data_IF_423246188808
#
_entry.id   IF_423246188808
#
_cell.length_a   1.000
_cell.length_b   1.000
_cell.length_c   1.000
_cell.angle_alpha   90.00
_cell.angle_beta   90.00
_cell.angle_gamma   90.00
#
_symmetry.space_group_name_H-M   'P 1'
#
loop_
_entity.id
_entity.type
_entity.pdbx_description
1 polymer ?
#
# COMPACT_ATOMS: atom_id res chain seq x y z
N UNK A 1 -9.31 25.99 57.90
CA UNK A 1 -8.63 24.81 57.19
C UNK A 1 -9.86 24.08 56.10
N UNK A 2 -9.42 24.41 55.23
CA UNK A 2 -10.32 24.38 54.28
C UNK A 2 -9.76 23.40 53.28
N UNK A 3 -10.30 22.26 53.13
CA UNK A 3 -10.71 21.69 51.13
C UNK A 3 -9.76 21.26 50.70
N UNK A 4 -8.45 20.41 51.23
CA UNK A 4 -7.52 19.53 50.23
C UNK A 4 -8.60 18.55 49.88
N UNK A 5 -9.51 17.90 50.17
CA UNK A 5 -10.06 16.61 49.60
C UNK A 5 -11.15 16.32 48.66
N UNK A 6 -11.49 17.91 48.97
CA UNK A 6 -12.50 18.44 47.42
C UNK A 6 -11.61 18.30 46.17
N UNK A 7 -10.39 19.25 46.30
CA UNK A 7 -9.62 19.24 44.96
C UNK A 7 -9.11 18.18 44.21
N UNK A 8 -8.66 16.99 44.84
CA UNK A 8 -8.51 16.08 44.73
C UNK A 8 -9.58 15.08 43.78
N UNK A 9 -10.75 15.08 44.50
CA UNK A 9 -11.83 14.29 43.98
C UNK A 9 -12.47 15.05 42.87
N UNK A 10 -12.15 16.55 42.42
CA UNK A 10 -12.98 17.09 40.99
C UNK A 10 -11.53 16.53 40.06
N UNK A 11 -10.34 16.41 40.10
CA UNK A 11 -9.08 16.44 39.32
C UNK A 11 -9.55 14.78 39.17
N UNK A 12 -9.43 13.36 39.84
CA UNK A 12 -9.83 12.43 39.07
C UNK A 12 -11.41 12.57 38.32
N UNK A 13 -12.03 13.02 38.67
CA UNK A 13 -13.21 13.04 38.10
C UNK A 13 -13.36 13.51 36.59
N UNK A 14 -12.21 14.22 36.03
CA UNK A 14 -11.92 15.31 35.64
C UNK A 14 -11.36 14.01 33.78
N UNK A 15 -10.26 13.41 35.03
CA UNK A 15 -9.41 12.32 34.54
C UNK A 15 -10.50 11.42 34.09
N UNK A 16 -11.57 10.92 34.30
CA UNK A 16 -12.32 9.89 33.87
C UNK A 16 -13.15 9.95 32.91
N UNK A 17 -13.84 11.66 32.89
CA UNK A 17 -14.84 11.47 31.49
C UNK A 17 -13.74 12.38 30.62
N UNK A 18 -12.71 12.76 30.12
CA UNK A 18 -12.02 12.60 28.96
C UNK A 18 -11.89 11.68 28.18
N UNK A 19 -11.71 10.50 28.88
CA UNK A 19 -11.65 9.15 28.47
C UNK A 19 -12.42 8.67 27.26
N UNK A 20 -13.81 9.19 26.88
CA UNK A 20 -14.28 8.86 25.83
C UNK A 20 -14.05 8.99 24.70
N UNK A 21 -12.90 8.96 24.03
CA UNK A 21 -12.96 8.74 22.80
C UNK A 21 -13.60 7.47 22.64
N UNK A 22 -14.85 7.91 21.80
CA UNK A 22 -15.54 6.69 21.41
C UNK A 22 -14.82 6.28 20.41
N UNK A 23 -13.52 4.96 20.60
CA UNK A 23 -13.04 4.09 19.86
C UNK A 23 -14.20 3.07 20.08
N UNK A 24 -14.97 3.36 18.55
CA UNK A 24 -16.08 1.83 18.07
C UNK A 24 -14.76 1.17 17.63
N UNK A 25 -14.36 0.01 18.36
CA UNK A 25 -13.73 -1.16 17.82
C UNK A 25 -14.25 -1.20 16.58
N UNK A 26 -13.93 -1.26 15.52
CA UNK A 26 -14.09 -2.14 14.49
C UNK A 26 -15.04 -3.09 14.75
N UNK A 27 -15.77 -3.64 14.97
CA UNK A 27 -16.61 -4.81 14.91
C UNK A 27 -16.06 -5.70 13.65
N UNK A 28 -15.51 -6.40 13.27
CA UNK A 28 -14.74 -7.17 12.56
C UNK A 28 -15.34 -8.14 12.80
N UNK A 29 -16.37 -8.43 11.20
CA UNK A 29 -17.68 -9.50 11.50
C UNK A 29 -16.74 -10.87 12.33
N UNK A 30 -17.47 -11.63 13.20
CA UNK A 30 -16.92 -12.62 13.71
C UNK A 30 -16.20 -13.60 12.60
N UNK A 31 -15.56 -14.08 12.27
CA UNK A 31 -14.52 -14.97 11.29
C UNK A 31 -14.19 -14.86 9.91
N UNK A 32 -14.63 -13.53 9.28
CA UNK A 32 -13.81 -12.93 8.25
C UNK A 32 -12.67 -12.95 7.68
N UNK A 33 -12.05 -13.91 8.39
CA UNK A 33 -10.42 -14.22 8.27
C UNK A 33 -10.50 -15.88 8.34
N UNK A 34 -11.40 -16.55 8.93
CA UNK A 34 -11.52 -17.58 8.26
C UNK A 34 -11.46 -18.38 6.87
N UNK A 35 -10.29 -18.45 6.21
CA UNK A 35 -9.91 -18.76 4.92
C UNK A 35 -9.37 -19.93 4.88
N UNK A 36 -10.18 -20.85 4.17
CA UNK A 36 -10.06 -22.31 3.90
C UNK A 36 -8.99 -22.69 2.78
N UNK A 37 -9.70 -21.53 1.62
CA UNK A 37 -9.31 -21.04 0.18
C UNK A 37 -8.20 -19.39 -0.12
N UNK A 38 -7.28 -19.10 -0.37
CA UNK A 38 -7.10 -18.32 -0.99
C UNK A 38 -7.02 -18.89 -2.87
N UNK A 39 -7.05 -17.41 -3.21
CA UNK A 39 -7.05 -17.47 -4.89
C UNK A 39 -6.70 -16.45 -5.60
N UNK A 40 -5.64 -16.31 -6.37
CA UNK A 40 -4.79 -15.44 -6.97
C UNK A 40 -6.44 -14.85 -8.15
N UNK A 41 -6.60 -13.21 -7.69
CA UNK A 41 -7.62 -12.13 -7.82
C UNK A 41 -7.12 -11.30 -9.48
N UNK A 42 -7.75 -11.23 -10.47
CA UNK A 42 -8.00 -10.42 -11.11
C UNK A 42 -9.17 -9.41 -11.14
N UNK A 43 -8.80 -8.17 -11.63
CA UNK A 43 -10.35 -7.13 -12.04
C UNK A 43 -11.41 -7.61 -12.32
N UNK A 44 -11.95 -7.68 -12.14
CA UNK A 44 -13.42 -7.98 -12.28
C UNK A 44 -14.54 -7.00 -13.02
N UNK A 45 -14.36 -5.61 -12.33
CA UNK A 45 -15.20 -4.98 -13.35
C UNK A 45 -14.11 -4.32 -14.08
N UNK A 46 -14.71 -2.94 -15.03
CA UNK A 46 -13.63 -2.24 -15.92
C UNK A 46 -14.88 -0.97 -16.06
N UNK A 47 -14.37 0.55 -15.92
CA UNK A 47 -15.06 1.46 -16.42
C UNK A 47 -13.89 1.89 -16.93
N UNK A 48 -14.51 2.50 -18.47
CA UNK A 48 -13.96 3.15 -19.82
C UNK A 48 -14.05 4.72 -19.28
N UNK A 49 -12.92 5.72 -19.84
CA UNK A 49 -13.82 7.01 -20.01
C UNK A 49 -12.24 7.27 -21.42
N UNK A 50 -12.76 8.27 -21.59
CA UNK A 50 -12.33 9.12 -22.79
C UNK A 50 -10.64 8.90 -22.85
N UNK A 51 -9.75 9.43 -22.04
CA UNK A 51 -8.46 8.95 -21.92
C UNK A 51 -7.53 7.55 -20.57
N UNK A 52 -8.55 6.75 -20.65
CA UNK A 52 -8.11 5.54 -20.50
C UNK A 52 -9.27 4.82 -19.81
N UNK A 53 -9.21 3.78 -18.74
CA UNK A 53 -9.85 3.11 -17.59
C UNK A 53 -9.80 3.24 -16.51
N UNK A 54 -10.50 2.47 -15.64
CA UNK A 54 -10.29 1.99 -14.47
C UNK A 54 -10.73 0.51 -14.20
N UNK A 55 -10.15 -0.30 -13.79
CA UNK A 55 -10.21 -1.82 -13.15
C UNK A 55 -10.61 -1.87 -12.07
N UNK A 56 -11.52 -2.37 -11.10
CA UNK A 56 -11.85 -2.95 -10.48
C UNK A 56 -11.87 -3.85 -10.03
N UNK A 57 -11.57 -5.10 -8.67
CA UNK A 57 -12.00 -5.63 -7.74
C UNK A 57 -12.83 -5.89 -6.99
N UNK A 58 -13.28 -7.30 -6.47
CA UNK A 58 -14.38 -7.29 -6.39
C UNK A 58 -14.68 -6.96 -4.53
N UNK A 59 -14.84 -5.86 -3.99
CA UNK A 59 -14.58 -5.33 -2.67
C UNK A 59 -15.43 -6.61 -2.11
N UNK A 60 -16.20 -6.84 -2.10
CA UNK A 60 -16.76 -8.31 -1.36
C UNK A 60 -16.24 -9.49 -0.97
N UNK A 61 -14.96 -9.80 -1.89
CA UNK A 61 -14.23 -10.69 -1.81
C UNK A 61 -13.74 -11.25 -0.07
N UNK A 62 -13.93 -12.34 0.13
CA UNK A 62 -13.88 -12.64 1.37
C UNK A 62 -12.14 -12.68 1.86
N UNK A 63 -11.06 -12.34 1.13
CA UNK A 63 -9.54 -12.10 1.42
C UNK A 63 -9.54 -10.63 1.55
N UNK A 64 -10.58 -9.82 0.39
CA UNK A 64 -10.33 -8.45 0.84
C UNK A 64 -10.92 -7.80 1.98
N UNK A 65 -11.90 -8.45 2.20
CA UNK A 65 -12.79 -7.94 3.83
C UNK A 65 -12.16 -8.53 4.69
N UNK A 66 -11.50 -9.60 4.83
CA UNK A 66 -10.75 -10.14 5.88
C UNK A 66 -9.18 -8.78 5.69
N UNK A 67 -8.44 -8.88 4.89
CA UNK A 67 -7.76 -7.98 4.93
C UNK A 67 -8.25 -6.18 4.87
N UNK A 68 -9.03 -5.74 5.02
CA UNK A 68 -9.91 -4.74 5.10
C UNK A 68 -9.28 -3.52 4.00
N UNK A 69 -9.16 -3.91 3.02
CA UNK A 69 -8.86 -3.43 1.61
C UNK A 69 -9.79 -3.18 0.60
N UNK A 70 -9.56 -2.07 -0.32
CA UNK A 70 -10.44 -2.53 -1.87
C UNK A 70 -8.79 -1.76 -2.96
N UNK A 71 -8.55 -3.04 -3.46
CA UNK A 71 -7.82 -2.46 -4.70
C UNK A 71 -8.48 -2.19 -6.10
N UNK A 72 -7.32 -1.39 -6.50
CA UNK A 72 -8.05 -0.97 -8.08
C UNK A 72 -6.87 -0.65 -8.71
N UNK A 73 -7.07 -1.02 -10.06
CA UNK A 73 -5.93 -0.55 -10.93
C UNK A 73 -6.89 0.40 -12.07
N UNK A 74 -5.73 1.53 -11.66
CA UNK A 74 -6.14 2.23 -12.70
C UNK A 74 -4.91 2.90 -13.90
N UNK A 75 -5.61 2.72 -15.22
CA UNK A 75 -4.53 2.46 -16.30
C UNK A 75 -5.15 3.52 -17.31
N UNK A 76 -4.22 4.45 -17.57
CA UNK A 76 -4.29 5.17 -19.38
C UNK A 76 -3.33 4.53 -19.98
N UNK A 77 -2.80 2.98 -19.78
CA UNK A 77 -1.96 1.71 -20.37
C UNK A 77 -0.47 1.98 -19.51
N UNK A 78 0.21 1.29 -20.08
CA UNK A 78 1.88 0.67 -19.25
C UNK A 78 2.78 1.69 -19.71
N UNK A 79 3.52 1.89 -18.64
CA UNK A 79 4.83 2.72 -17.91
C UNK A 79 5.12 4.44 -18.21
N UNK A 80 5.19 5.10 -17.55
CA UNK A 80 4.98 6.54 -17.58
C UNK A 80 5.16 7.73 -16.68
N UNK A 81 5.70 8.54 -17.09
CA UNK A 81 6.03 9.75 -16.05
C UNK A 81 5.12 10.70 -16.50
N UNK A 82 4.52 11.88 -15.48
CA UNK A 82 3.71 12.63 -15.34
C UNK A 82 4.01 13.97 -14.30
N UNK A 83 2.60 14.58 -14.32
CA UNK A 83 1.91 15.40 -12.90
C UNK A 83 1.54 15.69 -12.28
N UNK A 84 1.55 15.14 -10.65
CA UNK A 84 0.46 14.91 -10.01
C UNK A 84 0.80 16.41 -8.80
N UNK A 85 -1.03 16.60 -8.76
CA UNK A 85 -1.07 17.53 -7.85
C UNK A 85 -1.84 16.80 -6.55
N UNK A 86 -1.48 17.40 -5.07
CA UNK A 86 -2.26 17.16 -4.28
C UNK A 86 -2.78 17.90 -3.85
N UNK A 87 -4.28 18.52 -3.14
CA UNK A 87 -4.76 19.39 -2.70
C UNK A 87 -4.87 19.53 -1.40
N UNK A 88 -3.81 19.69 -0.32
CA UNK A 88 -3.34 19.61 1.08
C UNK A 88 -4.55 20.66 2.07
N UNK A 89 -5.58 20.55 2.67
CA UNK A 89 -6.49 22.24 2.78
C UNK A 89 -5.93 22.43 4.06
N UNK A 90 -5.58 23.85 3.40
CA UNK A 90 -5.07 25.07 4.32
C UNK A 90 -3.79 25.54 4.03
N UNK A 91 -3.19 24.51 2.88
CA UNK A 91 -2.00 24.69 2.08
C UNK A 91 -2.30 26.41 1.32
N UNK A 92 -1.20 27.12 1.25
CA UNK A 92 -0.99 28.22 0.41
C UNK A 92 -0.67 28.19 -0.94
N UNK A 93 -0.71 28.28 -2.18
CA UNK A 93 -0.56 28.52 -3.34
C UNK A 93 0.59 29.07 -3.35
N UNK A 94 1.70 27.88 -3.34
CA UNK A 94 2.87 28.42 -3.40
C UNK A 94 3.91 28.02 -4.65
N UNK A 95 3.26 27.63 -5.48
CA UNK A 95 3.15 28.20 -7.17
C UNK A 95 2.87 29.12 -7.74
N UNK A 96 3.50 29.88 -8.23
CA UNK A 96 3.27 31.46 -9.30
C UNK A 96 3.78 32.15 -10.28
N UNK A 97 3.35 32.43 -11.09
CA UNK A 97 4.30 32.99 -12.22
C UNK A 97 5.03 33.70 -12.10
N UNK A 98 6.24 33.95 -11.79
CA UNK A 98 7.21 35.02 -11.71
C UNK A 98 7.20 36.15 -13.19
N UNK A 99 7.43 37.25 -13.05
CA UNK A 99 8.04 38.00 -13.72
C UNK A 99 8.74 37.82 -14.61
N UNK A 100 9.76 37.19 -14.18
CA UNK A 100 11.47 37.34 -14.47
C UNK A 100 11.32 35.98 -15.88
N UNK A 101 10.08 35.07 -15.80
CA UNK A 101 10.10 34.36 -16.88
C UNK A 101 9.46 34.66 -18.14
N UNK A 102 8.74 35.91 -18.29
CA UNK A 102 8.10 36.68 -19.47
C UNK A 102 8.68 37.01 -20.62
N UNK A 103 10.32 37.18 -20.55
CA UNK A 103 11.01 37.40 -21.40
C UNK A 103 11.00 36.87 -22.45
N UNK A 104 10.83 35.17 -22.23
CA UNK A 104 10.78 33.91 -23.41
C UNK A 104 9.96 33.49 -24.01
N UNK A 105 8.63 33.82 -23.48
CA UNK A 105 6.93 33.22 -24.42
C UNK A 105 6.04 34.19 -24.65
N UNK A 106 5.75 34.47 -25.88
CA UNK A 106 5.01 35.15 -26.50
C UNK A 106 3.57 35.05 -25.84
N UNK A 107 2.99 34.32 -24.95
CA UNK A 107 1.75 34.71 -24.02
C UNK A 107 2.02 34.34 -22.43
N UNK A 108 1.33 35.50 -22.04
CA UNK A 108 1.21 35.87 -20.47
C UNK A 108 0.54 34.71 -19.98
N UNK A 109 0.96 33.28 -19.56
CA UNK A 109 0.40 32.67 -18.69
C UNK A 109 0.99 33.42 -17.63
N UNK A 110 -0.69 33.73 -16.87
CA UNK A 110 -0.60 33.91 -15.18
C UNK A 110 -1.85 33.31 -13.94
N UNK A 111 -0.94 32.22 -13.20
CA UNK A 111 -1.80 31.18 -12.85
C UNK A 111 -0.71 31.08 -11.24
N UNK A 112 -1.85 30.82 -10.66
CA UNK A 112 -1.19 30.51 -8.79
C UNK A 112 -1.78 29.17 -8.48
N UNK A 113 -1.34 28.12 -8.23
CA UNK A 113 -1.71 26.61 -7.44
C UNK A 113 -0.64 25.92 -6.43
N UNK A 114 -1.45 24.99 -5.85
CA UNK A 114 -0.32 24.43 -4.61
C UNK A 114 0.68 23.50 -5.68
N UNK A 115 1.67 23.16 -5.14
CA UNK A 115 2.56 22.39 -5.48
C UNK A 115 2.31 21.23 -6.14
N UNK A 116 3.07 21.01 -7.37
CA UNK A 116 2.59 20.07 -8.28
C UNK A 116 3.83 18.96 -8.27
N UNK A 117 4.13 17.83 -8.55
CA UNK A 117 4.92 16.92 -8.14
C UNK A 117 5.00 16.10 -9.53
N UNK A 118 6.35 15.81 -9.94
CA UNK A 118 6.66 14.82 -10.95
C UNK A 118 6.47 13.21 -10.25
N UNK A 119 5.74 12.26 -11.30
CA UNK A 119 6.30 11.46 -10.99
C UNK A 119 6.47 10.34 -12.12
N UNK A 120 7.27 9.19 -11.97
CA UNK A 120 7.68 8.24 -12.42
C UNK A 120 7.40 6.91 -12.22
N UNK A 121 7.69 6.04 -13.10
CA UNK A 121 7.76 4.24 -12.86
C UNK A 121 8.48 4.35 -11.37
N UNK A 122 7.87 3.38 -10.36
CA UNK A 122 8.64 3.03 -9.05
C UNK A 122 8.36 3.91 -8.30
N UNK A 123 7.56 4.97 -8.32
CA UNK A 123 7.08 5.79 -7.42
C UNK A 123 5.67 5.29 -6.53
N UNK A 124 6.32 5.37 -5.44
CA UNK A 124 4.94 5.02 -4.16
C UNK A 124 4.28 6.83 -3.77
N UNK A 125 3.04 6.73 -4.64
CA UNK A 125 2.26 8.02 -3.81
C UNK A 125 1.65 7.82 -2.58
N UNK A 126 1.63 8.87 -1.55
CA UNK A 126 0.52 8.51 0.02
C UNK A 126 -0.12 9.82 -0.39
N UNK A 127 -1.60 9.82 -0.38
CA UNK A 127 -2.69 10.64 -0.34
C UNK A 127 -3.48 10.34 0.87
N UNK A 128 -3.41 11.56 1.40
CA UNK A 128 -4.29 11.52 2.85
C UNK A 128 -5.77 11.11 2.52
N UNK A 129 -6.63 10.73 3.79
CA UNK A 129 -7.83 10.55 3.10
C UNK A 129 -8.30 11.66 3.42
N UNK A 130 -9.45 12.06 2.47
CA UNK A 130 -9.85 13.64 2.30
C UNK A 130 -9.36 14.41 1.00
N UNK A 131 -7.96 14.13 1.08
CA UNK A 131 -7.71 14.90 0.02
C UNK A 131 -7.97 14.56 -1.57
N UNK A 132 -7.97 15.69 -2.36
CA UNK A 132 -8.62 15.58 -3.13
C UNK A 132 -7.19 15.92 -4.30
N UNK A 133 -6.79 14.72 -5.30
CA UNK A 133 -5.68 14.79 -6.56
C UNK A 133 -6.19 14.91 -7.83
N UNK A 134 -4.96 14.87 -8.67
CA UNK A 134 -5.31 14.66 -9.83
C UNK A 134 -3.60 14.35 -10.59
N UNK A 135 -3.80 13.66 -11.43
CA UNK A 135 -2.51 13.23 -12.25
C UNK A 135 -2.65 13.31 -13.77
N UNK A 136 -1.68 13.60 -14.44
CA UNK A 136 -1.65 14.39 -15.61
C UNK A 136 -0.99 13.49 -16.46
N UNK A 137 -0.75 12.67 -17.51
CA UNK A 137 0.28 11.55 -18.20
C UNK A 137 1.14 13.24 -18.97
N UNK A 138 2.20 13.14 -18.99
CA UNK A 138 3.12 14.17 -19.91
C UNK A 138 4.01 13.28 -21.35
N UNK A 139 3.89 12.14 -20.59
CA UNK A 139 4.73 10.95 -21.63
C UNK A 139 4.07 10.70 -22.85
N UNK A 140 4.71 9.59 -23.64
CA UNK A 140 4.26 9.14 -24.74
C UNK A 140 3.53 8.00 -24.34
N UNK A 141 4.42 7.58 -23.46
CA UNK A 141 4.18 5.95 -22.75
C UNK A 141 3.07 6.12 -21.75
N UNK A 142 2.29 5.15 -21.68
CA UNK A 142 1.01 5.37 -21.00
C UNK A 142 1.07 4.69 -19.26
N UNK A 143 0.49 5.37 -18.41
CA UNK A 143 0.46 4.87 -16.96
C UNK A 143 0.17 4.41 -15.85
N UNK A 144 0.57 3.27 -15.60
CA UNK A 144 -0.59 2.32 -14.76
C UNK A 144 -0.08 2.64 -13.25
N UNK A 145 -1.19 2.57 -13.03
CA UNK A 145 -1.24 2.81 -11.10
C UNK A 145 -2.05 1.94 -10.70
N UNK A 146 -1.40 1.35 -9.49
CA UNK A 146 -1.47 0.25 -8.77
C UNK A 146 -1.96 1.13 -7.13
N UNK A 147 -3.60 1.55 -7.21
CA UNK A 147 -4.12 1.74 -6.14
C UNK A 147 -4.80 0.98 -5.31
N UNK A 148 -4.10 1.33 -3.53
CA UNK A 148 -4.73 0.19 -2.74
C UNK A 148 -5.36 1.26 -1.72
N UNK A 149 -7.12 1.27 -1.28
CA UNK A 149 -7.74 1.72 -0.58
C UNK A 149 -7.71 1.02 0.74
N UNK A 150 -7.35 1.62 1.90
CA UNK A 150 -7.16 0.77 3.35
C UNK A 150 -8.58 1.00 4.03
N UNK A 151 -9.44 0.64 4.24
CA UNK A 151 -10.58 0.71 4.97
C UNK A 151 -10.53 0.36 6.37
N UNK A 152 -10.02 -0.11 6.62
CA UNK A 152 -9.90 -0.35 8.36
C UNK A 152 -8.90 0.87 9.09
N UNK A 153 -7.94 1.65 8.29
CA UNK A 153 -7.82 2.42 8.57
C UNK A 153 -8.20 3.54 9.19
N UNK A 154 -8.21 4.03 10.64
CA UNK A 154 -8.55 5.41 11.45
C UNK A 154 -8.87 6.75 10.84
N UNK A 155 -8.34 6.73 9.81
CA UNK A 155 -8.61 7.98 9.10
C UNK A 155 -10.26 7.69 8.18
N UNK A 156 -10.43 6.89 7.94
CA UNK A 156 -12.01 6.44 7.86
C UNK A 156 -12.97 6.39 8.30
N UNK A 157 -13.55 7.18 8.57
CA UNK A 157 -14.78 7.41 9.29
C UNK A 157 -16.22 7.03 9.25
N UNK A 158 -16.21 6.35 7.93
CA UNK A 158 -17.98 6.21 7.32
C UNK A 158 -17.79 4.72 7.74
N UNK A 159 -17.52 3.72 7.09
CA UNK A 159 -18.02 2.59 6.80
C UNK A 159 -16.79 1.53 6.31
N UNK A 160 -16.75 0.23 5.64
CA UNK A 160 -16.14 -0.29 5.05
C UNK A 160 -15.84 -0.13 3.53
N UNK A 161 -17.07 0.37 3.12
CA UNK A 161 -17.26 0.57 1.55
C UNK A 161 -16.32 1.84 1.97
N UNK A 162 -15.23 1.76 0.31
CA UNK A 162 -14.71 3.24 -0.19
C UNK A 162 -15.99 3.92 -1.32
N UNK A 163 -15.57 4.99 -0.72
CA UNK A 163 -16.58 6.06 -1.86
C UNK A 163 -15.22 6.90 -2.17
N UNK A 164 -15.61 7.37 -3.90
CA UNK A 164 -14.68 8.09 -4.51
C UNK A 164 -15.32 9.41 -4.56
N UNK A 165 -15.19 10.46 -4.19
CA UNK A 165 -16.04 11.91 -4.25
C UNK A 165 -15.38 12.80 -5.82
N UNK A 166 -15.80 12.60 -6.56
CA UNK A 166 -15.17 13.22 -8.05
C UNK A 166 -15.28 15.31 -7.88
N UNK A 167 -14.94 15.71 -8.33
CA UNK A 167 -14.59 16.82 -8.42
C UNK A 167 -14.95 17.68 -9.51
N UNK A 168 -14.98 16.20 -10.99
CA UNK A 168 -15.24 16.97 -12.34
C UNK A 168 -15.50 15.75 -12.71
N UNK A 169 -16.38 15.94 -14.13
CA UNK A 169 -16.42 14.72 -14.76
C UNK A 169 -17.81 14.10 -14.62
N UNK A 170 -17.91 13.21 -14.97
CA UNK A 170 -19.44 12.55 -14.36
C UNK A 170 -18.92 10.88 -14.99
N UNK A 171 -18.34 10.30 -14.14
CA UNK A 171 -17.94 9.04 -14.45
C UNK A 171 -19.20 8.36 -14.36
N UNK A 172 -19.16 7.21 -15.46
CA UNK A 172 -20.00 5.83 -15.27
C UNK A 172 -19.38 4.92 -14.90
N UNK A 173 -21.18 4.44 -13.95
CA UNK A 173 -21.15 3.22 -13.31
C UNK A 173 -20.65 2.16 -14.11
N UNK A 174 -20.30 0.98 -13.54
CA UNK A 174 -19.76 -0.01 -14.15
C UNK A 174 -21.08 -1.00 -14.47
N UNK A 175 -20.78 -2.49 -14.50
CA UNK A 175 -22.43 -3.17 -14.78
C UNK A 175 -22.74 -3.79 -13.88
N UNK A 176 -21.68 -4.04 -12.73
CA UNK A 176 -22.17 -4.92 -11.49
C UNK A 176 -21.98 -4.16 -9.98
N UNK A 177 -21.90 -2.95 -10.43
CA UNK A 177 -22.28 -1.77 -8.87
C UNK A 177 -23.81 -1.91 -8.55
N UNK A 178 -23.77 -2.58 -7.25
CA UNK A 178 -25.32 -2.34 -6.69
C UNK A 178 -25.79 -0.90 -6.27
N UNK A 179 -26.08 0.06 -7.11
CA UNK A 179 -26.90 1.20 -6.41
C UNK A 179 -25.57 2.10 -4.94
N UNK A 180 -24.76 2.07 -4.58
CA UNK A 180 -24.01 2.89 -3.32
C UNK A 180 -23.06 3.80 -3.77
N UNK A 181 -22.14 3.41 -4.99
CA UNK A 181 -21.53 4.47 -5.31
C UNK A 181 -22.10 5.35 -6.31
N UNK A 182 -22.30 6.66 -6.01
CA UNK A 182 -22.30 8.15 -6.48
C UNK A 182 -21.98 7.99 -8.47
N UNK A 183 -22.42 8.28 -9.07
CA UNK A 183 -22.13 7.99 -10.58
C UNK A 183 -21.98 9.80 -10.80
N UNK A 184 -21.52 10.19 -9.79
CA UNK A 184 -21.78 11.70 -10.56
C UNK A 184 -20.45 13.18 -9.60
N UNK A 185 -19.68 13.96 -10.26
CA UNK A 185 -19.03 14.72 -9.15
C UNK A 185 -19.97 15.73 -7.96
N UNK A 186 -19.38 15.50 -7.29
CA UNK A 186 -19.91 16.33 -5.78
C UNK A 186 -20.80 17.36 -6.42
N UNK A 187 -20.51 18.28 -7.18
CA UNK A 187 -21.59 19.62 -7.66
C UNK A 187 -22.66 19.68 -7.98
N UNK A 188 -23.11 18.34 -8.69
CA UNK A 188 -24.44 17.68 -8.97
C UNK A 188 -25.23 18.12 -8.24
N UNK A 189 -24.93 17.49 -6.83
CA UNK A 189 -25.91 17.25 -5.36
C UNK A 189 -26.13 18.85 -5.60
N UNK A 190 -25.48 19.77 -5.50
CA UNK A 190 -25.92 21.00 -4.82
C UNK A 190 -26.86 21.95 -5.65
N UNK A 191 -27.64 22.59 -5.25
CA UNK A 191 -28.54 23.49 -6.17
C UNK A 191 -27.95 24.65 -7.07
N UNK A 192 -28.18 24.64 -8.39
CA UNK A 192 -27.35 25.66 -9.29
C UNK A 192 -26.77 27.01 -8.69
N UNK A 193 -28.19 27.75 -7.93
CA UNK A 193 -28.34 29.29 -7.86
C UNK A 193 -27.62 29.22 -6.94
N UNK A 194 -27.57 28.56 -5.51
CA UNK A 194 -26.46 28.29 -4.51
C UNK A 194 -24.86 28.77 -5.08
N UNK A 195 -24.46 27.33 -6.04
CA UNK A 195 -23.22 27.12 -6.68
C UNK A 195 -22.84 28.42 -7.23
N UNK A 196 -23.63 28.76 -7.92
CA UNK A 196 -23.01 30.57 -8.49
C UNK A 196 -23.22 31.26 -7.79
N UNK A 197 -23.88 31.90 -6.46
CA UNK A 197 -23.58 32.12 -5.87
C UNK A 197 -22.46 32.60 -4.85
N UNK A 198 -21.98 30.87 -4.27
CA UNK A 198 -20.76 30.65 -3.52
C UNK A 198 -19.51 30.91 -4.08
N UNK A 199 -19.96 30.29 -5.78
CA UNK A 199 -18.27 30.71 -6.68
C UNK A 199 -18.21 32.30 -7.23
N UNK A 200 -19.71 33.20 -6.88
CA UNK A 200 -19.77 34.13 -7.97
C UNK A 200 -19.41 34.61 -8.92
N UNK A 201 -20.25 33.54 -9.69
CA UNK A 201 -20.28 32.95 -11.30
C UNK A 201 -21.74 33.24 -11.74
N UNK A 202 -21.77 33.15 -13.18
CA UNK A 202 -23.14 33.32 -13.84
C UNK A 202 -23.56 31.76 -13.93
N UNK A 203 -24.58 31.47 -13.95
CA UNK A 203 -25.48 30.32 -13.93
C UNK A 203 -24.79 29.14 -14.93
N UNK A 204 -24.43 29.87 -15.82
CA UNK A 204 -24.44 29.23 -17.39
C UNK A 204 -22.97 28.43 -16.78
N UNK A 205 -21.91 29.17 -16.19
CA UNK A 205 -20.57 28.84 -15.39
C UNK A 205 -20.27 27.79 -14.05
N UNK A 206 -21.44 28.14 -13.44
CA UNK A 206 -21.71 27.03 -12.58
C UNK A 206 -22.35 25.61 -12.72
N UNK A 207 -23.48 25.79 -13.93
CA UNK A 207 -23.81 24.99 -14.29
C UNK A 207 -22.60 23.76 -15.35
N UNK A 208 -21.80 24.06 -15.89
CA UNK A 208 -20.35 23.34 -16.33
C UNK A 208 -19.83 22.84 -14.85
N UNK A 209 -19.54 23.22 -14.01
CA UNK A 209 -19.39 21.93 -12.84
C UNK A 209 -19.64 21.07 -12.72
N UNK A 210 -21.38 21.01 -12.97
CA UNK A 210 -22.09 19.84 -12.56
C UNK A 210 -21.57 18.82 -13.79
N UNK A 211 -21.40 19.29 -14.60
CA UNK A 211 -20.93 18.38 -16.14
C UNK A 211 -22.02 17.72 -16.28
N UNK A 212 -23.11 18.51 -16.72
CA UNK A 212 -24.26 17.51 -17.74
C UNK A 212 -24.08 17.25 -18.70
N UNK A 213 -24.67 16.18 -18.86
CA UNK A 213 -24.14 15.51 -20.39
C UNK A 213 -22.98 14.98 -20.66
N UNK A 214 -21.68 15.51 -20.16
CA UNK A 214 -20.70 15.06 -19.96
C UNK A 214 -20.64 13.32 -20.14
N UNK A 215 -19.84 12.36 -21.23
CA UNK A 215 -19.65 11.74 -21.50
C UNK A 215 -18.12 10.93 -21.80
N UNK A 216 -17.55 11.60 -21.20
CA UNK A 216 -15.91 11.40 -21.17
C UNK A 216 -15.24 11.13 -19.97
N UNK A 217 -16.21 10.70 -18.85
CA UNK A 217 -15.72 10.33 -17.55
C UNK A 217 -14.58 10.75 -16.72
N UNK A 218 -14.53 9.57 -15.89
CA UNK A 218 -13.07 10.25 -15.03
C UNK A 218 -11.63 10.33 -15.39
N UNK A 219 -11.52 10.05 -16.52
CA UNK A 219 -9.94 9.85 -17.11
C UNK A 219 -10.23 10.83 -18.92
N UNK A 220 -9.79 11.99 -18.73
CA UNK A 220 -10.04 12.63 -20.28
C UNK A 220 -9.20 13.31 -20.64
N UNK A 221 -9.23 13.20 -22.21
CA UNK A 221 -7.66 13.98 -23.03
C UNK A 221 -7.86 15.72 -23.06
N UNK A 222 -6.39 15.84 -22.86
CA UNK A 222 -6.23 17.31 -22.89
C UNK A 222 -5.65 17.19 -24.00
N UNK A 223 -6.51 17.84 -25.45
CA UNK A 223 -6.05 18.29 -26.95
C UNK A 223 -4.80 18.93 -26.94
N UNK A 224 -4.59 19.99 -25.88
CA UNK A 224 -2.94 21.18 -25.94
C UNK A 224 -2.54 20.78 -25.52
N UNK A 225 -2.57 20.09 -24.50
CA UNK A 225 -1.28 19.92 -23.35
C UNK A 225 -1.75 20.03 -22.07
N UNK A 226 -1.41 20.11 -21.19
CA UNK A 226 -2.06 20.60 -19.95
C UNK A 226 -0.82 21.85 -19.79
N UNK A 227 -1.18 23.22 -19.48
CA UNK A 227 -0.35 24.30 -19.27
C UNK A 227 -0.87 24.60 -17.71
N UNK A 228 0.72 24.61 -16.72
CA UNK A 228 0.65 24.37 -15.48
C UNK A 228 2.09 25.19 -15.06
N UNK A 229 1.99 25.75 -13.80
CA UNK A 229 3.70 26.27 -13.17
C UNK A 229 4.22 25.18 -13.04
N UNK A 230 5.24 25.04 -13.50
CA UNK A 230 6.48 23.93 -14.06
C UNK A 230 7.94 24.74 -12.77
N UNK A 231 8.87 24.07 -11.54
CA UNK A 231 9.81 24.72 -11.37
C UNK A 231 10.65 24.21 -12.25
N UNK A 232 11.68 25.42 -12.63
CA UNK A 232 12.63 24.67 -13.49
C UNK A 232 13.62 24.04 -12.92
N UNK A 233 13.76 22.40 -13.25
CA UNK A 233 15.10 21.36 -13.04
C UNK A 233 15.47 21.73 -11.46
N UNK A 234 15.56 20.80 -10.53
CA UNK A 234 15.57 20.60 -9.59
C UNK A 234 17.31 21.21 -8.81
N UNK A 235 16.89 22.44 -8.75
CA UNK A 235 18.24 23.12 -7.93
C UNK A 235 17.73 22.25 -6.44
N UNK A 236 18.90 21.42 -6.23
CA UNK A 236 19.10 20.74 -4.72
C UNK A 236 18.62 21.55 -3.73
N UNK A 237 17.36 21.53 -3.17
CA UNK A 237 16.99 21.66 -1.70
C UNK A 237 18.44 21.24 -0.93
N UNK A 238 19.23 21.69 -0.82
CA UNK A 238 19.80 21.99 0.32
C UNK A 238 18.97 22.47 1.43
N UNK A 239 18.35 21.14 2.29
CA UNK A 239 17.58 21.79 3.36
C UNK A 239 18.22 22.61 4.27
N UNK A 240 18.20 23.78 3.98
CA UNK A 240 18.19 25.23 4.85
C UNK A 240 17.36 24.98 6.29
N UNK A 241 18.42 24.43 7.46
CA UNK A 241 17.28 24.50 8.60
C UNK A 241 17.16 25.84 8.55
N UNK A 242 16.37 26.04 10.00
CA UNK A 242 15.35 27.11 10.31
C UNK A 242 14.21 27.69 9.50
N UNK A 243 13.66 27.45 10.08
CA UNK A 243 12.18 27.97 9.95
C UNK A 243 11.01 27.90 10.45
N UNK A 244 10.60 28.81 11.43
CA UNK A 244 9.36 28.16 12.58
C UNK A 244 8.13 28.54 12.14
N UNK A 245 7.65 27.81 11.20
CA UNK A 245 6.01 27.99 10.92
C UNK A 245 5.19 26.62 10.30
N UNK A 246 4.18 26.69 10.59
CA UNK A 246 3.26 25.17 10.64
C UNK A 246 3.42 25.18 8.89
N UNK A 247 3.34 25.90 7.84
CA UNK A 247 3.71 26.31 6.83
C UNK A 247 4.62 24.98 5.88
N UNK A 248 6.05 25.18 6.65
CA UNK A 248 6.92 24.25 6.43
C UNK A 248 7.03 22.96 6.85
N UNK A 249 6.10 22.23 7.64
CA UNK A 249 5.54 20.90 8.03
C UNK A 249 4.84 20.58 7.33
N UNK A 250 3.75 20.11 7.25
CA UNK A 250 2.56 19.81 6.92
C UNK A 250 2.28 20.11 4.82
N UNK A 251 2.53 21.16 4.83
CA UNK A 251 2.62 21.70 3.12
C UNK A 251 3.92 21.28 2.23
N UNK A 252 4.82 21.24 2.98
CA UNK A 252 6.08 20.79 1.89
C UNK A 252 6.13 19.54 2.54
N UNK A 253 5.53 18.52 3.09
CA UNK A 253 6.26 17.21 3.43
C UNK A 253 5.98 16.24 1.99
N UNK A 254 7.12 15.85 2.29
CA UNK A 254 7.21 14.21 0.96
C UNK A 254 6.27 13.16 0.89
N UNK A 255 5.33 13.23 -0.17
CA UNK A 255 4.17 12.19 -0.32
C UNK A 255 4.39 11.21 -0.92
N UNK A 256 5.68 11.33 -2.09
CA UNK A 256 6.42 10.21 -3.00
C UNK A 256 7.75 9.91 -2.38
N UNK A 257 7.88 8.63 -2.91
CA UNK A 257 9.14 7.75 -2.83
C UNK A 257 9.68 6.59 -3.98
N UNK A 258 10.70 6.75 -4.52
CA UNK A 258 10.90 5.72 -5.51
C UNK A 258 11.33 4.75 -4.96
N UNK A 259 10.83 3.35 -4.75
CA UNK A 259 11.18 2.08 -4.43
C UNK A 259 12.12 1.36 -5.63
N UNK A 260 12.15 2.08 -6.74
CA UNK A 260 12.68 1.26 -7.84
C UNK A 260 14.30 1.76 -8.00
N UNK A 261 14.54 2.69 -7.26
CA UNK A 261 15.90 3.93 -6.72
C UNK A 261 17.14 2.81 -6.28
N UNK A 262 17.83 2.12 -6.86
CA UNK A 262 19.36 1.10 -6.64
C UNK A 262 19.58 1.86 -4.95
N UNK A 263 19.77 2.91 -4.80
CA UNK A 263 20.63 3.55 -3.65
C UNK A 263 19.96 3.11 -2.12
N UNK A 264 18.30 2.87 -2.44
CA UNK A 264 16.99 2.25 -1.26
C UNK A 264 17.17 1.08 -1.02
N UNK A 265 17.80 0.11 -1.88
CA UNK A 265 17.90 -1.10 -1.52
C UNK A 265 17.86 -1.58 -0.03
N UNK A 266 16.90 -2.52 0.74
CA UNK A 266 17.68 -2.60 1.97
C UNK A 266 17.90 -4.22 1.69
N UNK A 267 17.81 -4.93 0.93
CA UNK A 267 17.91 -6.32 0.84
C UNK A 267 18.43 -6.69 -0.82
N UNK A 268 20.07 -7.00 -1.21
CA UNK A 268 20.70 -7.12 -2.64
C UNK A 268 21.18 -8.73 -2.13
N UNK A 269 21.00 -9.36 -2.79
CA UNK A 269 21.71 -10.81 -3.31
C UNK A 269 21.72 -10.84 -4.94
N UNK A 270 23.08 -10.79 -5.40
CA UNK A 270 23.45 -10.57 -6.82
C UNK A 270 22.49 -12.01 -7.28
N UNK A 271 22.36 -13.20 -6.57
CA UNK A 271 22.00 -14.15 -6.90
C UNK A 271 20.58 -14.71 -6.70
N UNK A 272 19.81 -13.83 -5.77
CA UNK A 272 18.71 -14.06 -5.71
C UNK A 272 17.96 -12.60 -5.93
N UNK A 273 17.91 -11.39 -5.55
CA UNK A 273 17.19 -10.16 -6.00
C UNK A 273 17.44 -9.09 -5.08
N UNK A 274 16.53 -8.11 -4.98
CA UNK A 274 16.44 -7.04 -4.10
C UNK A 274 15.26 -6.85 -3.35
N UNK A 275 15.21 -6.85 -2.42
CA UNK A 275 14.15 -5.72 -1.77
C UNK A 275 14.21 -4.30 -1.45
N UNK A 276 13.32 -3.56 -1.82
CA UNK A 276 13.19 -1.84 -0.85
C UNK A 276 11.77 -2.19 -0.50
N UNK A 277 12.13 -2.08 1.26
CA UNK A 277 10.81 -1.93 1.84
C UNK A 277 10.71 -0.33 2.05
N UNK A 278 9.69 0.57 2.02
CA UNK A 278 9.15 1.69 2.36
C UNK A 278 8.35 1.84 3.41
N UNK A 279 8.87 2.01 4.52
CA UNK A 279 8.53 2.35 5.64
C UNK A 279 8.41 4.51 6.06
N UNK A 280 7.80 4.31 7.29
CA UNK A 280 7.52 5.80 7.89
C UNK A 280 8.97 6.18 7.97
N UNK A 281 10.11 5.40 8.06
CA UNK A 281 11.97 6.08 8.29
C UNK A 281 12.50 6.83 6.84
N UNK A 282 11.83 5.95 5.31
CA UNK A 282 12.23 6.75 4.25
C UNK A 282 11.03 7.32 3.78
N UNK A 283 9.71 7.62 3.76
CA UNK A 283 9.05 8.09 3.75
C UNK A 283 7.75 8.78 4.87
N UNK A 284 8.05 9.73 5.92
CA UNK A 284 7.87 9.99 7.08
C UNK A 284 6.04 10.07 7.30
N UNK A 285 5.88 10.91 5.93
CA UNK A 285 4.18 11.34 5.71
C UNK A 285 3.46 9.86 6.10
N UNK A 286 3.69 8.93 5.61
CA UNK A 286 3.43 7.67 6.07
C UNK A 286 2.69 7.45 7.62
N UNK A 287 3.69 8.32 8.04
CA UNK A 287 3.42 7.86 9.71
C UNK A 287 2.16 8.90 9.82
N UNK A 288 2.22 10.33 9.85
CA UNK A 288 1.23 11.37 9.65
C UNK A 288 -0.03 11.11 9.31
N UNK A 289 0.02 10.24 8.00
CA UNK A 289 -2.08 10.08 7.58
C UNK A 289 -1.74 8.45 7.76
N UNK A 290 -1.03 8.30 8.65
CA UNK A 290 -1.65 6.59 9.18
C UNK A 290 -1.33 5.55 8.00
N UNK A 291 -0.95 5.70 6.58
CA UNK A 291 -0.80 5.05 5.58
C UNK A 291 -0.47 3.76 5.42
N UNK A 292 -0.78 3.05 5.15
CA UNK A 292 -0.43 1.07 4.73
C UNK A 292 1.34 1.68 4.04
N UNK A 293 2.08 0.91 4.49
CA UNK A 293 3.17 1.25 3.94
C UNK A 293 3.71 0.09 2.99
N UNK A 294 4.67 0.34 2.11
CA UNK A 294 4.63 -0.31 0.78
C UNK A 294 5.74 -0.99 0.84
N UNK A 295 6.21 -2.51 0.05
CA UNK A 295 7.08 -2.75 0.24
C UNK A 295 7.11 -3.27 -1.62
N UNK A 296 8.71 -3.20 -1.89
CA UNK A 296 8.95 -3.17 -3.67
C UNK A 296 9.98 -4.89 -2.95
N UNK A 297 9.41 -5.45 -4.30
CA UNK A 297 10.35 -7.05 -4.15
C UNK A 297 10.91 -7.41 -5.64
N UNK A 298 11.91 -7.56 -5.79
CA UNK A 298 12.32 -7.67 -7.27
C UNK A 298 13.50 -9.23 -7.05
N UNK A 299 12.98 -10.13 -7.54
CA UNK A 299 13.76 -11.83 -7.23
C UNK A 299 14.03 -12.17 -8.86
N UNK A 300 15.35 -12.68 -8.86
CA UNK A 300 16.07 -13.17 -9.95
C UNK A 300 15.83 -14.53 -10.28
N UNK A 301 16.15 -15.41 -11.40
CA UNK A 301 15.61 -16.36 -11.68
C UNK A 301 15.69 -17.66 -10.36
N UNK A 302 14.52 -18.50 -10.43
CA UNK A 302 14.47 -19.24 -9.61
C UNK A 302 15.15 -18.85 -8.15
N UNK A 303 14.85 -17.58 -7.83
CA UNK A 303 15.00 -17.24 -6.19
C UNK A 303 13.82 -17.83 -5.07
N UNK A 304 14.03 -18.05 -4.14
CA UNK A 304 13.48 -18.71 -2.85
C UNK A 304 13.79 -17.28 -1.73
N UNK A 305 12.17 -16.66 -1.65
CA UNK A 305 12.15 -15.47 -0.84
C UNK A 305 11.73 -16.73 0.91
N UNK A 306 12.96 -17.15 1.36
CA UNK A 306 12.67 -17.69 3.01
C UNK A 306 10.92 -17.87 3.25
N UNK A 307 10.48 -19.10 3.91
CA UNK A 307 9.14 -19.16 4.10
C UNK A 307 9.41 -18.13 5.75
N UNK A 308 7.95 -17.27 5.74
CA UNK A 308 8.13 -16.35 6.80
C UNK A 308 6.37 -16.23 6.61
N UNK A 309 6.28 -15.16 7.85
CA UNK A 309 4.57 -15.00 8.31
C UNK A 309 4.94 -13.29 8.66
N UNK A 310 4.09 -12.39 8.60
CA UNK A 310 3.93 -11.17 9.26
C UNK A 310 2.95 -10.99 10.45
N UNK A 311 3.52 -10.62 11.44
CA UNK A 311 3.19 -10.44 12.41
C UNK A 311 2.01 -9.67 12.72
N UNK A 312 2.05 -8.07 12.33
CA UNK A 312 0.87 -7.67 12.23
C UNK A 312 0.48 -6.51 11.49
N UNK A 313 0.73 -7.20 9.83
CA UNK A 313 -0.12 -6.82 8.97
C UNK A 313 -0.56 -7.89 8.27
N UNK A 314 -1.50 -7.19 7.14
CA UNK A 314 -1.90 -8.20 6.33
C UNK A 314 -0.73 -7.65 4.99
N UNK A 315 -0.68 -8.82 3.71
CA UNK A 315 0.23 -8.17 2.75
C UNK A 315 -0.83 -8.33 1.35
N UNK A 316 -0.73 -7.40 0.46
CA UNK A 316 -1.96 -7.56 -0.18
C UNK A 316 -0.32 -7.31 -1.56
N UNK A 317 -0.77 -8.58 -2.37
CA UNK A 317 0.54 -8.52 -2.96
C UNK A 317 -0.03 -8.65 -4.65
N UNK A 318 0.94 -7.92 -5.35
CA UNK A 318 0.50 -7.89 -7.18
C UNK A 318 1.62 -8.16 -8.12
N UNK A 319 1.66 -8.83 -8.73
CA UNK A 319 2.86 -9.61 -9.70
C UNK A 319 2.62 -8.48 -10.95
N UNK A 320 3.86 -7.53 -11.08
CA UNK A 320 3.92 -6.91 -11.62
C UNK A 320 4.96 -7.19 -13.04
N UNK A 321 5.65 -8.45 -13.22
CA UNK A 321 6.62 -9.13 -14.31
C UNK A 321 6.79 -10.10 -14.25
N UNK A 322 6.84 -11.28 -14.98
CA UNK A 322 6.68 -13.07 -14.91
C UNK A 322 6.16 -13.57 -13.94
N UNK A 323 6.90 -14.39 -13.27
CA UNK A 323 5.39 -15.31 -12.75
C UNK A 323 6.36 -16.11 -11.21
N UNK A 324 5.35 -16.54 -10.40
CA UNK A 324 6.05 -17.06 -8.95
C UNK A 324 5.45 -17.94 -8.68
N UNK A 325 5.58 -19.21 -7.80
CA UNK A 325 4.92 -20.37 -7.23
C UNK A 325 5.23 -19.92 -5.51
N UNK A 326 3.65 -19.44 -4.95
CA UNK A 326 3.53 -19.34 -3.81
C UNK A 326 2.89 -20.51 -2.88
N UNK A 327 2.83 -20.47 -1.75
CA UNK A 327 2.40 -21.28 -0.91
C UNK A 327 1.96 -20.40 0.37
N UNK A 328 0.88 -20.48 0.68
CA UNK A 328 0.46 -20.32 2.08
C UNK A 328 -0.38 -20.83 2.72
N UNK A 329 0.14 -20.76 4.07
CA UNK A 329 -0.41 -21.89 5.72
C UNK A 329 -0.67 -21.16 6.24
N UNK A 330 -1.99 -21.37 6.77
CA UNK A 330 -3.15 -20.84 7.85
C UNK A 330 -2.66 -21.75 9.30
N UNK A 331 -3.54 -21.18 9.75
CA UNK A 331 -3.46 -21.58 11.55
C UNK A 331 -3.40 -23.13 11.95
N UNK A 332 -4.03 -23.91 10.94
CA UNK A 332 -4.42 -25.47 10.80
C UNK A 332 -2.90 -26.01 10.35
N UNK A 333 -2.48 -25.69 9.93
CA UNK A 333 -1.20 -25.92 8.52
C UNK A 333 -1.64 -26.91 7.33
N UNK A 334 -2.75 -26.30 7.24
CA UNK A 334 -3.50 -26.71 6.10
C UNK A 334 -2.71 -25.72 4.92
N UNK A 335 -2.26 -26.06 3.97
CA UNK A 335 -2.23 -25.07 2.49
C UNK A 335 -3.03 -24.62 2.09
N UNK A 336 -3.56 -23.36 2.38
CA UNK A 336 -4.91 -22.59 1.52
C UNK A 336 -4.54 -22.10 0.71
N UNK A 337 -2.95 -21.92 -0.23
CA UNK A 337 -2.61 -21.78 -1.32
C UNK A 337 -1.56 -22.72 -1.66
N UNK A 338 -1.85 -23.17 -2.73
CA UNK A 338 -0.38 -23.35 -3.54
C UNK A 338 -0.15 -23.51 -5.06
N UNK A 339 -0.09 -22.24 -5.82
CA UNK A 339 -0.62 -21.86 -7.25
C UNK A 339 0.51 -21.10 -7.48
N UNK A 340 0.51 -21.27 -8.55
CA UNK A 340 1.56 -20.36 -9.84
C UNK A 340 0.75 -19.11 -10.23
N UNK A 341 1.53 -17.51 -9.94
CA UNK A 341 0.86 -16.49 -9.66
C UNK A 341 1.86 -15.79 -11.23
N UNK A 342 0.85 -15.04 -11.71
CA UNK A 342 1.16 -14.73 -12.78
C UNK A 342 1.10 -12.90 -13.10
N UNK A 343 1.88 -12.01 -13.93
CA UNK A 343 1.60 -10.83 -14.16
C UNK A 343 0.37 -10.12 -14.64
N UNK A 344 -0.12 -8.96 -13.67
CA UNK A 344 -1.38 -8.81 -13.43
C UNK A 344 -2.32 -9.28 -12.24
N UNK A 345 -2.01 -10.48 -11.71
CA UNK A 345 -2.75 -11.32 -10.47
C UNK A 345 -2.45 -10.53 -9.65
N UNK A 346 -3.66 -10.60 -8.02
CA UNK A 346 -3.00 -10.40 -7.16
C UNK A 346 -3.20 -11.55 -6.12
N UNK A 347 -2.60 -11.67 -5.28
CA UNK A 347 -3.13 -12.50 -4.08
C UNK A 347 -3.01 -11.56 -2.16
N UNK A 348 -3.70 -11.73 -1.46
CA UNK A 348 -3.84 -11.17 -0.12
C UNK A 348 -2.96 -12.55 0.61
N UNK A 349 -2.13 -12.26 1.62
CA UNK A 349 -1.94 -13.02 2.52
C UNK A 349 -2.18 -12.46 3.74
N UNK A 350 -3.04 -12.87 4.43
CA UNK A 350 -3.69 -12.73 6.08
C UNK A 350 -2.33 -12.49 7.05
N UNK A 351 -2.31 -11.28 7.93
CA UNK A 351 -1.93 -11.54 9.28
C UNK A 351 -1.07 -13.10 9.94
N UNK A 352 -0.17 -13.56 10.31
CA UNK A 352 0.08 -14.50 10.88
C UNK A 352 0.10 -16.03 9.90
N UNK A 353 -0.57 -16.02 8.77
CA UNK A 353 -0.12 -16.72 7.50
C UNK A 353 1.09 -17.17 7.01
N UNK A 354 1.77 -18.29 6.97
CA UNK A 354 2.95 -18.15 6.49
C UNK A 354 3.15 -18.64 5.40
N UNK A 355 4.00 -18.07 4.99
CA UNK A 355 3.82 -17.86 3.20
C UNK A 355 5.43 -18.20 2.53
N UNK A 356 5.87 -18.72 1.59
CA UNK A 356 7.05 -19.39 0.82
C UNK A 356 7.08 -18.66 -0.36
N UNK A 357 7.49 -18.04 -1.33
CA UNK A 357 7.77 -17.81 -2.98
C UNK A 357 8.71 -18.34 -3.44
N UNK A 358 8.67 -18.51 -4.93
CA UNK A 358 10.18 -19.17 -5.77
C UNK A 358 9.53 -18.69 -6.60
N UNK A 359 10.19 -17.60 -7.64
CA UNK A 359 10.32 -17.43 -8.95
C UNK A 359 10.85 -18.05 -9.61
N UNK A 360 9.86 -18.16 -10.93
CA UNK A 360 9.89 -19.03 -11.99
C UNK A 360 10.88 -18.84 -12.46
N UNK A 361 11.23 -19.17 -14.17
CA UNK A 361 12.53 -19.76 -15.19
C UNK A 361 12.75 -18.08 -15.72
N UNK A 362 11.96 -17.08 -15.07
CA UNK A 362 12.20 -15.60 -16.20
C UNK A 362 12.72 -14.71 -14.91
N UNK A 363 12.34 -15.61 -13.51
CA UNK A 363 12.16 -14.25 -12.19
C UNK A 363 11.04 -13.44 -12.22
N UNK A 364 10.88 -12.81 -10.86
CA UNK A 364 9.54 -12.61 -10.67
C UNK A 364 9.91 -10.79 -10.06
N UNK A 365 8.90 -10.30 -10.48
CA UNK A 365 8.74 -8.39 -9.65
C UNK A 365 7.37 -8.52 -9.28
N UNK A 366 7.50 -8.24 -8.30
CA UNK A 366 5.89 -7.59 -7.54
C UNK A 366 6.44 -6.46 -6.52
N UNK A 367 4.76 -6.28 -6.24
CA UNK A 367 4.53 -5.19 -5.18
C UNK A 367 3.91 -5.64 -4.33
N UNK A 368 4.01 -5.19 -2.78
CA UNK A 368 3.18 -5.82 -1.70
C UNK A 368 2.90 -4.52 -1.12
N UNK A 369 1.82 -4.30 -0.94
CA UNK A 369 1.26 -3.56 0.43
C UNK A 369 0.63 -4.23 1.91
N UNK A 370 1.47 -3.61 2.68
CA UNK A 370 1.22 -4.17 3.70
C UNK A 370 0.44 -3.23 4.56
N UNK A 371 -0.81 -3.38 5.70
CA UNK A 371 -1.62 -2.89 6.74
C UNK A 371 -0.96 -2.23 7.65
N UNK A 372 0.28 -2.23 7.72
CA UNK A 372 0.63 -1.28 8.95
C UNK A 372 2.07 -0.69 8.89
N UNK A 373 2.65 0.31 9.26
CA UNK A 373 3.83 1.15 8.99
C UNK A 373 5.08 0.38 9.24
N UNK A 374 4.97 -0.16 10.35
CA UNK A 374 6.13 -0.88 10.58
C UNK A 374 5.91 -2.31 10.94
N UNK A 375 5.51 -3.14 9.74
CA UNK A 375 4.89 -4.83 9.40
C UNK A 375 6.23 -5.19 9.94
N UNK A 376 6.26 -6.43 10.34
CA UNK A 376 7.28 -7.09 11.29
C UNK A 376 7.34 -8.73 10.51
N UNK A 377 7.97 -8.80 10.09
CA UNK A 377 8.46 -10.66 9.38
C UNK A 377 9.41 -10.93 10.31
N UNK A 378 8.86 -12.52 10.64
CA UNK A 378 9.52 -13.04 11.35
C UNK A 378 10.18 -14.62 9.78
N UNK A 379 11.22 -14.44 9.71
CA UNK A 379 11.53 -15.78 8.93
C UNK A 379 11.74 -17.42 9.62
N UNK A 380 11.28 -18.31 9.14
CA UNK A 380 11.41 -19.85 9.72
C UNK A 380 12.77 -20.46 9.03
N UNK A 381 13.01 -19.83 7.87
CA UNK A 381 14.63 -20.42 7.85
C UNK A 381 15.52 -19.04 6.81
N UNK A 382 17.33 -19.46 7.91
CA UNK A 382 18.27 -18.47 7.25
C UNK A 382 18.89 -17.66 8.71
N UNK A 383 19.42 -16.69 8.34
CA UNK A 383 20.48 -15.57 9.93
C UNK A 383 19.28 -15.19 10.63
N UNK A 384 18.36 -14.64 10.31
CA UNK A 384 17.41 -14.19 11.62
C UNK A 384 16.15 -14.49 11.96
N UNK A 385 15.96 -16.12 11.56
CA UNK A 385 15.10 -17.04 11.62
C UNK A 385 14.73 -17.65 13.02
N UNK A 386 12.67 -17.74 12.97
CA UNK A 386 12.76 -18.18 14.27
C UNK A 386 13.28 -19.43 14.80
N UNK A 387 13.61 -20.46 13.40
CA UNK A 387 14.36 -21.74 14.08
C UNK A 387 15.76 -21.56 14.57
N UNK A 388 16.39 -20.13 14.58
CA UNK A 388 17.63 -19.93 14.54
C UNK A 388 18.07 -19.17 15.96
N UNK A 389 16.97 -18.70 16.67
CA UNK A 389 16.66 -18.34 17.88
C UNK A 389 16.05 -19.19 18.99
N UNK A 390 15.68 -20.44 18.44
CA UNK A 390 15.94 -21.55 19.51
C UNK A 390 16.38 -22.20 19.70
N UNK A 391 16.83 -22.88 21.29
CA UNK A 391 17.99 -23.14 21.42
C UNK A 391 18.36 -24.51 21.07
N UNK A 392 19.03 -25.44 20.54
CA UNK A 392 19.08 -26.65 19.99
C UNK A 392 18.60 -27.98 20.67
N UNK A 393 18.52 -27.68 21.69
CA UNK A 393 17.97 -28.98 22.13
C UNK A 393 16.63 -29.20 22.46
N UNK A 394 16.21 -28.23 21.69
CA UNK A 394 14.53 -27.56 21.98
C UNK A 394 13.79 -27.90 20.62
N UNK A 395 14.05 -27.33 19.18
CA UNK A 395 14.51 -28.35 18.39
C UNK A 395 14.18 -29.78 17.93
N UNK A 396 15.51 -30.24 18.88
CA UNK A 396 16.14 -31.87 18.45
C UNK A 396 14.64 -32.93 19.17
N UNK A 397 14.17 -31.71 20.53
CA UNK A 397 13.42 -32.51 21.16
C UNK A 397 12.00 -32.52 20.61
N UNK A 398 11.72 -31.12 20.18
CA UNK A 398 10.54 -30.98 19.48
C UNK A 398 9.99 -31.57 18.32
N UNK A 399 10.71 -31.82 17.48
CA UNK A 399 11.40 -32.56 16.11
C UNK A 399 11.65 -33.95 16.38
N UNK A 400 11.62 -34.49 17.38
CA UNK A 400 12.35 -35.74 17.45
C UNK A 400 13.24 -36.07 16.64
N UNK A 401 14.37 -35.17 16.55
CA UNK A 401 15.45 -35.22 15.20
C UNK A 401 17.64 -35.15 16.58
N UNK A 402 18.17 -36.08 15.69
CA UNK A 402 19.31 -36.27 16.19
C UNK A 402 19.93 -34.64 16.69
N UNK A 403 20.89 -34.40 17.30
CA UNK A 403 21.49 -32.88 17.89
C UNK A 403 21.88 -32.12 16.50
N UNK A 404 22.90 -32.84 15.89
CA UNK A 404 23.44 -32.94 14.41
C UNK A 404 22.53 -32.50 13.89
N UNK A 405 21.29 -33.03 13.42
CA UNK A 405 20.79 -32.50 11.84
C UNK A 405 20.18 -30.99 13.19
N UNK A 406 19.77 -30.86 13.82
CA UNK A 406 19.03 -29.55 14.76
C UNK A 406 19.98 -29.10 14.07
N UNK A 407 21.55 -28.66 14.46
CA UNK A 407 22.60 -27.53 14.45
C UNK A 407 22.15 -27.43 12.48
N UNK A 408 22.26 -28.38 11.81
CA UNK A 408 22.20 -28.24 10.32
C UNK A 408 21.31 -27.45 9.83
N UNK A 409 19.66 -27.77 10.21
CA UNK A 409 18.40 -27.28 10.43
C UNK A 409 18.82 -25.82 10.54
N UNK A 410 19.10 -25.23 11.57
CA UNK A 410 19.46 -23.65 12.05
C UNK A 410 20.86 -23.58 11.59
N UNK A 411 21.55 -23.89 10.54
CA UNK A 411 22.75 -23.11 10.70
C UNK A 411 22.97 -23.64 8.81
N UNK A 412 22.81 -24.39 8.26
CA UNK A 412 23.21 -24.67 6.79
C UNK A 412 22.93 -23.44 6.05
N UNK A 413 22.04 -22.53 6.37
CA UNK A 413 21.79 -21.21 5.50
C UNK A 413 21.78 -20.30 6.14
N UNK A 414 22.78 -19.51 5.93
CA UNK A 414 23.29 -18.20 6.21
C UNK A 414 22.51 -16.53 5.82
N UNK A 415 22.18 -16.89 4.46
CA UNK A 415 21.03 -15.59 3.80
C UNK A 415 19.88 -15.46 4.72
N UNK A 416 19.73 -13.53 5.22
CA UNK A 416 18.26 -13.41 5.61
C UNK A 416 17.09 -13.31 5.06
N UNK A 417 17.16 -13.29 3.87
CA UNK A 417 15.41 -13.71 3.32
C UNK A 417 15.14 -13.88 1.81
N UNK A 418 16.60 -13.44 0.83
CA UNK A 418 16.42 -14.42 -0.55
C UNK A 418 17.53 -14.92 -0.55
N UNK A 419 17.25 -16.23 -1.39
CA UNK A 419 18.48 -16.80 -1.82
C UNK A 419 17.71 -17.75 -3.29
N UNK A 420 18.98 -17.95 -4.37
CA UNK A 420 19.29 -18.87 -5.20
C UNK A 420 18.36 -20.11 -4.93
N UNK A 421 17.29 -20.96 -5.60
CA UNK A 421 17.03 -21.94 -5.02
C UNK A 421 18.37 -22.79 -5.32
N UNK A 422 18.55 -23.97 -4.45
CA UNK A 422 19.51 -24.91 -4.71
C UNK A 422 18.92 -26.07 -6.08
N UNK A 423 19.50 -26.39 -6.82
CA UNK A 423 19.24 -27.34 -7.84
C UNK A 423 19.38 -28.71 -7.26
N UNK A 424 17.88 -29.38 -6.82
CA UNK A 424 17.28 -30.67 -6.34
C UNK A 424 18.32 -31.28 -5.88
N UNK A 425 19.37 -31.45 -5.37
CA UNK A 425 20.41 -32.39 -5.15
C UNK A 425 19.05 -33.77 -4.60
N UNK A 426 19.33 -34.65 -5.28
CA UNK A 426 18.33 -35.65 -4.62
C UNK A 426 18.89 -36.40 -3.50
N UNK A 427 18.12 -36.07 -2.09
CA UNK A 427 18.48 -37.25 -1.01
C UNK A 427 18.29 -38.36 -0.95
N UNK A 428 19.15 -39.39 -1.67
CA UNK A 428 18.55 -40.51 -1.25
C UNK A 428 18.84 -40.93 0.37
N UNK A 429 17.74 -41.93 0.64
CA UNK A 429 17.71 -42.24 2.03
C UNK A 429 18.51 -43.22 2.47
N UNK A 430 18.88 -43.44 3.78
CA UNK A 430 19.13 -45.44 4.35
C UNK A 430 18.67 -45.08 6.05
N UNK A 431 17.46 -45.94 6.48
CA UNK A 431 17.36 -45.78 7.53
C UNK A 431 18.42 -46.43 8.95
N UNK A 432 17.49 -46.29 10.15
CA UNK A 432 17.91 -47.41 11.08
C UNK A 432 17.25 -46.83 12.30
N UNK A 433 16.51 -48.04 12.78
CA UNK A 433 15.66 -47.88 14.24
C UNK A 433 16.27 -48.42 15.62
N UNK A 434 16.02 -47.97 16.79
CA UNK A 434 15.96 -48.50 17.90
C UNK A 434 15.57 -47.53 19.36
N UNK A 435 14.97 -47.99 20.10
CA UNK A 435 14.14 -47.14 20.68
C UNK A 435 14.41 -46.64 22.47
N UNK A 436 14.07 -45.06 22.92
CA UNK A 436 13.34 -44.44 23.92
C UNK A 436 14.59 -44.92 25.47
N UNK A 437 14.80 -43.97 25.98
CA UNK A 437 13.37 -43.72 26.67
C UNK A 437 12.89 -42.14 27.15
N UNK A 438 12.00 -41.70 27.31
CA UNK A 438 10.95 -40.82 27.82
C UNK A 438 11.75 -39.50 28.81
N UNK A 439 11.80 -38.36 27.50
CA UNK A 439 11.67 -37.41 28.16
C UNK A 439 10.69 -35.95 29.15
N UNK A 440 10.99 -35.03 30.15
CA UNK A 440 10.27 -34.65 30.75
C UNK A 440 9.62 -33.51 29.80
N UNK A 441 8.21 -33.64 29.95
CA UNK A 441 7.26 -31.95 29.17
C UNK A 441 7.59 -31.75 27.99
N UNK A 442 6.72 -31.43 27.09
CA UNK A 442 6.10 -31.00 26.27
C UNK A 442 6.66 -29.21 26.14
N UNK A 443 7.31 -29.26 24.60
CA UNK A 443 7.90 -27.99 24.23
C UNK A 443 6.88 -27.50 23.26
N UNK A 444 5.71 -27.21 23.54
CA UNK A 444 4.84 -26.69 22.32
C UNK A 444 5.32 -25.15 21.62
N UNK A 445 5.39 -25.42 20.49
CA UNK A 445 5.86 -24.61 19.49
C UNK A 445 4.33 -23.81 18.85
N UNK A 446 4.33 -22.81 19.70
CA UNK A 446 2.48 -22.51 18.93
C UNK A 446 3.50 -20.68 18.38
N UNK A 447 2.79 -20.45 16.99
CA UNK A 447 2.63 -19.11 16.73
C UNK A 447 1.34 -18.67 17.37
N UNK A 448 1.56 -16.83 18.08
CA UNK A 448 0.26 -16.45 18.29
C UNK A 448 0.32 -15.16 17.17
#
# INVERSE_FOLDING_TARGET
MANHHLLSLSLTFLMVFHGCLAYQPFQQQQNECQIQRINPLEPNERVEAEGGRTEFFDANDKQFRCAGVEPSTSSALKVGKGYQGIMLPGCPETFQSSQQLQEQSQQSFQDRHQKIRNFRQGDVIVIPAGAAHWMYNDGQEDIVAVVLLDSTNQANQLDQFHRRFFLAGNPKQGQQQQQEEGSANIFRGFDLEILSQAFNVDPQTAQKLQSPGDNRGHIIRVERGLQVIKPPVPFQQQERGNANGFEETVCSTKLTANIDNPSHVDIYNPQAGRCTHLNSQKLPSSKWFNSAPREEFFTVLNAIVSPYWVMNAHSILQVTSGSMRMQIVNNKGESVFNEQIREGQLVVVPQNFAVVKQAGQEGCRWIAFRTNDNAMINTLAGHNSAIRAMPVDVIASAYQMPREQALNLKFNRKETEEEKAKEAAGFCGDGYQKPHPTPPLATFLYMC
#
